data_IF_075343174790
#
_entry.id   IF_075343174790
#
_cell.length_a   1.000
_cell.length_b   1.000
_cell.length_c   1.000
_cell.angle_alpha   90.00
_cell.angle_beta   90.00
_cell.angle_gamma   90.00
#
_symmetry.space_group_name_H-M   'P 1'
#
loop_
_entity.id
_entity.type
_entity.pdbx_description
1 polymer ?
#
# COMPACT_ATOMS: atom_id res chain seq x y z
N UNK A 1 23.69 9.04 22.49
CA UNK A 1 22.57 8.91 22.97
C UNK A 1 21.78 7.55 22.32
N UNK A 2 21.06 7.22 23.09
CA UNK A 2 20.63 5.66 22.89
C UNK A 2 19.05 5.88 22.54
N UNK A 3 19.07 5.94 20.80
CA UNK A 3 17.87 6.05 20.41
C UNK A 3 16.87 4.11 20.81
N UNK A 4 16.13 4.38 22.08
CA UNK A 4 14.90 3.70 22.01
C UNK A 4 14.07 3.71 20.82
N UNK A 5 14.04 2.01 20.99
CA UNK A 5 13.45 1.77 19.72
C UNK A 5 11.88 2.12 20.00
N UNK A 6 10.96 2.95 19.37
CA UNK A 6 9.84 3.51 19.30
C UNK A 6 8.76 2.91 18.13
N UNK A 7 7.78 1.90 18.54
CA UNK A 7 7.00 1.38 17.73
C UNK A 7 6.40 2.21 17.09
N UNK A 8 6.24 2.49 15.76
CA UNK A 8 6.20 3.51 14.20
C UNK A 8 5.45 2.66 13.32
N UNK A 9 4.57 3.29 12.82
CA UNK A 9 3.41 2.89 11.73
C UNK A 9 2.90 3.82 10.70
N UNK A 10 2.94 3.67 9.29
CA UNK A 10 2.74 4.45 8.41
C UNK A 10 1.62 4.07 7.52
N UNK A 11 0.42 4.82 7.55
CA UNK A 11 -0.66 4.65 6.81
C UNK A 11 -1.06 5.51 5.64
N UNK A 12 -1.35 5.23 4.41
CA UNK A 12 -1.61 5.62 3.19
C UNK A 12 -2.44 7.14 3.60
N UNK A 13 -2.06 8.01 2.83
CA UNK A 13 -3.47 9.29 3.25
C UNK A 13 -3.38 9.95 1.82
N UNK A 14 -2.64 9.66 0.75
CA UNK A 14 -3.16 9.93 -0.30
C UNK A 14 -1.67 9.95 -1.36
N UNK A 15 -2.39 11.02 -3.06
CA UNK A 15 -1.47 11.48 -3.33
C UNK A 15 -0.81 12.81 -4.20
N UNK A 16 0.33 12.76 -4.17
CA UNK A 16 0.93 14.15 -4.20
C UNK A 16 0.11 14.43 -6.31
N UNK A 17 0.16 15.54 -6.63
CA UNK A 17 -0.81 16.34 -8.23
C UNK A 17 0.64 15.00 -9.16
N UNK A 18 1.55 14.66 -8.97
CA UNK A 18 2.74 14.02 -9.39
C UNK A 18 2.17 12.76 -9.47
N UNK A 19 1.12 12.46 -8.65
CA UNK A 19 0.84 10.47 -8.53
C UNK A 19 1.35 9.94 -7.54
N UNK A 20 2.96 10.54 -6.42
CA UNK A 20 3.83 9.97 -6.10
C UNK A 20 2.44 9.91 -5.05
N UNK A 21 2.68 8.60 -3.86
CA UNK A 21 1.67 8.05 -2.75
C UNK A 21 2.87 8.87 -1.84
N UNK A 22 1.94 9.78 -0.74
CA UNK A 22 2.36 9.99 0.44
C UNK A 22 1.28 9.29 1.78
N UNK A 23 1.99 8.89 2.69
CA UNK A 23 1.57 8.32 3.96
C UNK A 23 1.70 9.39 5.51
N UNK A 24 0.89 9.62 6.59
CA UNK A 24 0.95 9.64 7.72
C UNK A 24 1.65 8.66 8.39
N UNK A 25 3.00 9.07 9.17
CA UNK A 25 3.63 8.36 10.27
C UNK A 25 3.10 8.67 11.50
N UNK A 26 2.43 7.29 12.22
CA UNK A 26 2.25 7.42 13.31
C UNK A 26 3.74 6.96 14.82
N UNK A 27 3.76 7.60 15.62
CA UNK A 27 4.66 6.89 16.82
C UNK A 27 4.36 6.80 17.94
N UNK A 28 4.15 5.77 18.13
CA UNK A 28 3.69 5.30 19.38
C UNK A 28 4.69 5.38 20.44
N UNK A 29 4.25 5.05 21.93
CA UNK A 29 4.70 4.61 22.98
C UNK A 29 5.47 3.59 22.90
N UNK A 30 6.57 2.93 23.41
CA UNK A 30 6.98 1.75 24.20
C UNK A 30 5.69 0.36 24.28
N UNK A 31 5.71 -0.54 23.30
CA UNK A 31 5.01 -1.55 23.65
C UNK A 31 3.52 -1.35 22.95
N UNK A 32 2.74 -0.29 22.49
CA UNK A 32 1.53 0.29 22.32
C UNK A 32 1.47 -0.28 21.17
N UNK A 33 1.90 -1.28 20.14
CA UNK A 33 1.80 -1.69 18.93
C UNK A 33 0.33 -2.24 18.31
N UNK A 34 -0.16 -2.93 19.25
CA UNK A 34 -1.69 -3.07 19.27
C UNK A 34 -2.30 -1.91 19.49
N UNK A 35 -2.30 -0.75 20.10
CA UNK A 35 -3.15 0.55 19.66
C UNK A 35 -2.52 0.92 18.28
N UNK A 36 -1.25 0.93 17.66
CA UNK A 36 -1.44 1.65 16.54
C UNK A 36 -1.93 0.73 15.34
N UNK A 37 -2.26 -0.52 15.41
CA UNK A 37 -2.74 -1.62 14.65
C UNK A 37 -4.03 -1.47 14.61
N UNK A 38 -4.91 -0.92 15.74
CA UNK A 38 -6.31 -0.76 15.89
C UNK A 38 -6.59 1.07 15.49
N UNK A 39 -5.71 1.89 15.50
CA UNK A 39 -5.73 3.11 14.59
C UNK A 39 -5.41 2.61 13.42
N UNK A 40 -4.75 2.20 12.88
CA UNK A 40 -4.74 1.92 11.08
C UNK A 40 -5.64 1.50 10.62
N UNK A 41 -6.52 0.37 11.73
CA UNK A 41 -7.83 -0.06 10.62
C UNK A 41 -8.74 0.62 10.72
N UNK A 42 -8.94 1.74 12.04
CA UNK A 42 -10.16 2.75 12.18
C UNK A 42 -10.10 3.16 10.66
N UNK A 43 -8.23 3.85 10.66
CA UNK A 43 -8.77 4.95 9.66
C UNK A 43 -8.48 4.71 8.28
N UNK A 44 -7.58 3.45 8.11
CA UNK A 44 -8.02 2.75 6.62
C UNK A 44 -9.47 2.47 6.28
N UNK A 45 -10.10 2.30 7.34
CA UNK A 45 -11.95 2.11 6.56
C UNK A 45 -12.61 3.23 6.60
N UNK A 46 -12.31 4.20 6.98
CA UNK A 46 -13.32 5.30 6.80
C UNK A 46 -12.23 6.37 5.95
N UNK A 47 -11.20 6.32 5.73
CA UNK A 47 -10.16 6.89 4.75
C UNK A 47 -9.52 5.53 3.81
N UNK A 48 -10.08 5.33 2.42
CA UNK A 48 -9.67 4.40 1.41
C UNK A 48 -8.52 4.71 0.70
N UNK A 49 -7.45 5.34 1.19
CA UNK A 49 -6.56 6.81 0.49
C UNK A 49 -5.89 5.84 -0.64
N UNK A 50 -6.15 4.03 -0.04
CA UNK A 50 -4.71 3.63 -1.00
C UNK A 50 -5.31 2.82 -2.38
N UNK A 51 -4.69 3.69 -3.51
CA UNK A 51 -4.99 3.12 -5.02
C UNK A 51 -3.82 2.46 -5.32
N UNK A 52 -4.42 0.98 -6.25
CA UNK A 52 -3.84 0.43 -7.02
C UNK A 52 -2.87 1.27 -8.36
N UNK A 53 -1.69 0.73 -8.08
CA UNK A 53 -0.99 1.55 -9.45
C UNK A 53 -1.29 0.43 -10.57
N UNK A 54 -1.53 1.65 -11.64
CA UNK A 54 -2.12 1.46 -12.93
C UNK A 54 -1.08 0.20 -13.63
N UNK A 55 0.42 -0.08 -13.70
CA UNK A 55 0.94 -0.79 -13.91
C UNK A 55 1.15 -1.62 -13.63
N UNK A 56 0.48 -2.09 -12.22
CA UNK A 56 0.38 -3.19 -11.36
C UNK A 56 -0.64 -4.00 -12.12
N UNK A 57 -1.88 -3.11 -12.74
CA UNK A 57 -2.94 -3.59 -13.04
C UNK A 57 -2.93 -4.56 -14.35
N UNK A 58 -2.03 -4.07 -15.19
CA UNK A 58 -1.75 -5.53 -16.70
C UNK A 58 -0.71 -6.77 -16.22
N UNK A 59 0.07 -6.13 -15.46
CA UNK A 59 0.63 -7.59 -14.43
C UNK A 59 -0.09 -8.54 -14.18
N UNK A 60 -1.02 -8.25 -13.24
CA UNK A 60 -2.04 -8.87 -12.52
C UNK A 60 -3.30 -9.30 -13.53
N UNK A 61 -3.65 -8.82 -14.61
CA UNK A 61 -4.42 -9.30 -15.50
C UNK A 61 -3.56 -10.41 -16.43
N UNK A 62 -2.64 -10.34 -17.29
CA UNK A 62 -1.72 -11.15 -17.65
C UNK A 62 -1.22 -12.40 -16.93
N UNK A 63 -1.43 -12.29 -15.42
CA UNK A 63 -0.93 -13.56 -14.41
C UNK A 63 -2.64 -14.30 -14.38
N UNK A 64 -3.96 -13.69 -15.06
CA UNK A 64 -5.04 -14.47 -15.40
C UNK A 64 -5.29 -14.50 -16.49
N UNK A 65 -4.38 -14.61 -17.57
CA UNK A 65 -4.68 -14.63 -18.69
C UNK A 65 -4.02 -16.11 -18.89
N UNK A 66 -4.87 -17.16 -19.04
CA UNK A 66 -3.87 -18.90 -19.86
C UNK A 66 -2.98 -18.53 -20.70
N UNK A 67 -2.10 -19.27 -20.39
CA UNK A 67 -0.65 -18.79 -21.77
C UNK A 67 -1.27 -19.23 -22.99
N UNK A 68 -1.82 -19.79 -23.70
CA UNK A 68 -2.55 -20.08 -24.78
C UNK A 68 -3.09 -18.64 -25.37
N UNK A 69 -3.56 -17.80 -24.54
CA UNK A 69 -4.11 -16.35 -25.63
C UNK A 69 -2.86 -15.69 -25.75
N UNK A 70 -1.88 -15.46 -24.85
CA UNK A 70 -0.73 -14.82 -24.95
C UNK A 70 0.31 -15.30 -26.24
N UNK A 71 0.00 -16.32 -26.27
CA UNK A 71 0.71 -16.71 -27.66
C UNK A 71 0.20 -15.65 -29.26
N UNK A 72 -1.17 -15.90 -29.29
CA UNK A 72 -1.77 -15.20 -30.16
C UNK A 72 -1.74 -13.90 -30.44
N UNK A 73 -1.56 -13.47 -29.51
CA UNK A 73 -0.96 -11.70 -29.53
C UNK A 73 -0.15 -11.51 -30.26
N UNK A 74 1.42 -12.46 -30.25
CA UNK A 74 2.68 -11.92 -30.49
C UNK A 74 3.09 -12.89 -31.66
N UNK A 75 1.97 -13.31 -32.69
CA UNK A 75 2.42 -13.67 -33.88
C UNK A 75 1.47 -13.56 -34.57
N UNK A 76 0.97 -11.85 -35.04
CA UNK A 76 0.11 -11.64 -36.62
C UNK A 76 1.16 -10.35 -36.47
#
# INVERSE_FOLDING_TARGET
>A
MHHLPKPTLTIPLGKYPNGKPYGLTLVGKGCADHKLLQFSQLFERDFPARLIPRATRWKRFMAYVPNFLAQKVFWN
#
